data_IF_951718058859
#
_entry.id   IF_951718058859
#
_cell.length_a   1.000
_cell.length_b   1.000
_cell.length_c   1.000
_cell.angle_alpha   90.00
_cell.angle_beta   90.00
_cell.angle_gamma   90.00
#
_symmetry.space_group_name_H-M   'P 1'
#
loop_
_entity.id
_entity.type
_entity.pdbx_description
1 polymer ?
#
# COMPACT_ATOMS: atom_id res chain seq x y z
N UNK A 1 -29.69 2.26 1.85
CA UNK A 1 -29.32 0.93 1.33
C UNK A 1 -27.84 0.98 1.79
N UNK A 2 -27.28 0.96 3.22
CA UNK A 2 -26.20 1.13 3.88
C UNK A 2 -25.24 0.02 3.54
N UNK A 3 -24.61 -0.47 2.52
CA UNK A 3 -23.19 -1.44 2.46
C UNK A 3 -22.39 -1.10 3.23
N UNK A 4 -22.63 -1.44 3.98
CA UNK A 4 -21.06 -0.87 5.54
C UNK A 4 -20.81 -2.46 5.30
N UNK A 5 -19.88 -2.81 4.65
CA UNK A 5 -18.75 -4.48 4.73
C UNK A 5 -18.31 -3.93 5.84
N UNK A 6 -18.54 -3.89 7.74
CA UNK A 6 -18.12 -3.92 8.69
C UNK A 6 -16.73 -4.96 8.97
N UNK A 7 -16.22 -4.90 8.54
CA UNK A 7 -14.92 -5.82 8.76
C UNK A 7 -13.90 -5.43 10.10
N UNK A 8 -13.65 -6.46 10.87
CA UNK A 8 -12.88 -6.47 11.76
C UNK A 8 -11.35 -6.18 11.05
N UNK A 9 -11.12 -5.40 10.52
CA UNK A 9 -9.78 -4.92 10.19
C UNK A 9 -8.83 -4.82 10.60
N UNK A 10 -7.54 -5.90 10.35
CA UNK A 10 -6.28 -5.54 11.41
C UNK A 10 -5.59 -4.94 10.29
N UNK A 11 -4.40 -3.93 11.14
CA UNK A 11 -3.41 -3.25 10.42
C UNK A 11 -2.67 -2.38 10.93
N UNK A 12 -1.59 -2.34 10.25
CA UNK A 12 0.09 -2.17 10.37
C UNK A 12 0.72 -1.71 9.32
N UNK A 13 1.63 -0.52 9.54
CA UNK A 13 2.30 0.31 8.94
C UNK A 13 3.96 -0.37 8.95
N UNK A 14 4.82 -0.53 8.56
CA UNK A 14 5.85 -0.73 7.88
C UNK A 14 6.67 -0.89 6.98
N UNK A 15 8.39 -0.80 7.18
CA UNK A 15 9.20 -0.37 6.13
C UNK A 15 9.47 -1.21 5.42
N UNK A 16 9.40 -1.42 4.26
CA UNK A 16 10.17 -2.90 2.94
C UNK A 16 11.76 -2.28 3.18
N UNK A 17 12.03 -3.57 3.75
CA UNK A 17 13.72 -4.08 3.93
C UNK A 17 14.48 -4.17 2.59
N UNK A 18 13.68 -5.09 1.95
CA UNK A 18 14.21 -5.52 0.63
C UNK A 18 13.35 -7.28 0.25
N UNK A 19 13.69 -7.74 -0.51
CA UNK A 19 13.24 -9.32 -0.69
C UNK A 19 14.68 -10.04 -0.62
N UNK A 20 14.70 -11.70 0.06
CA UNK A 20 15.37 -12.68 0.45
C UNK A 20 14.52 -13.70 -0.61
N UNK A 21 15.02 -14.64 0.13
CA UNK A 21 14.78 -16.15 -0.49
C UNK A 21 14.90 -17.28 1.18
N UNK A 22 14.25 -18.07 1.39
CA UNK A 22 14.00 -18.64 2.30
C UNK A 22 13.56 -20.77 1.55
N UNK A 23 14.02 -21.44 2.27
CA UNK A 23 13.56 -22.51 2.30
C UNK A 23 12.04 -22.98 2.85
N UNK A 24 11.74 -23.83 2.48
CA UNK A 24 9.92 -24.51 2.57
C UNK A 24 10.44 -25.52 3.61
N UNK A 25 9.94 -26.27 4.24
CA UNK A 25 9.40 -27.82 4.60
C UNK A 25 10.03 -28.67 3.42
N UNK A 26 9.37 -28.78 2.56
CA UNK A 26 9.71 -29.43 1.03
C UNK A 26 11.03 -28.85 0.23
N UNK A 27 11.42 -28.44 0.85
CA UNK A 27 12.90 -27.99 0.24
C UNK A 27 13.06 -27.26 -1.10
N UNK A 28 11.86 -26.23 -0.78
CA UNK A 28 11.48 -25.38 -1.81
C UNK A 28 11.56 -23.97 -1.86
N UNK A 29 12.84 -23.09 -2.90
CA UNK A 29 12.82 -22.00 -2.50
C UNK A 29 11.56 -21.27 -2.76
N UNK A 30 11.27 -20.87 -1.26
CA UNK A 30 10.09 -19.65 -1.38
C UNK A 30 10.65 -17.96 -1.47
N UNK A 31 10.29 -17.50 -2.70
CA UNK A 31 11.10 -15.38 -2.63
C UNK A 31 10.07 -15.08 -1.38
N UNK A 32 10.55 -14.11 -0.30
CA UNK A 32 9.99 -13.66 0.47
C UNK A 32 10.39 -11.92 0.27
N UNK A 33 9.71 -10.98 1.17
CA UNK A 33 9.65 -9.66 1.46
C UNK A 33 9.91 -9.26 2.64
N UNK A 34 11.33 -8.82 2.77
CA UNK A 34 10.96 -8.66 4.65
C UNK A 34 10.34 -7.31 4.65
N UNK A 35 9.42 -6.87 5.68
CA UNK A 35 8.70 -5.91 5.91
C UNK A 35 9.60 -5.60 7.63
N UNK A 36 10.14 -4.19 8.41
CA UNK A 36 10.14 -3.79 9.22
C UNK A 36 8.66 -3.03 9.69
N UNK A 37 7.96 -3.80 10.93
CA UNK A 37 6.90 -3.04 11.29
C UNK A 37 7.03 -2.74 13.09
N UNK A 38 8.35 -2.48 13.20
CA UNK A 38 8.45 -1.45 14.64
C UNK A 38 7.26 -1.06 15.04
N UNK A 39 7.01 -0.84 16.75
CA UNK A 39 5.98 -0.17 17.41
C UNK A 39 5.10 0.90 16.38
N UNK A 40 4.06 0.48 16.15
CA UNK A 40 2.87 0.76 15.68
C UNK A 40 2.09 1.46 16.75
N UNK A 41 1.43 2.62 16.83
CA UNK A 41 1.04 3.31 18.06
C UNK A 41 -0.39 3.79 17.27
N UNK A 42 -1.21 3.65 18.70
CA UNK A 42 -2.47 4.41 18.08
C UNK A 42 -2.42 5.74 18.44
N UNK A 43 -2.88 6.50 17.83
CA UNK A 43 -3.13 8.00 17.71
C UNK A 43 -4.40 8.73 17.95
N UNK A 44 -5.34 8.39 17.34
CA UNK A 44 -6.76 8.50 16.99
C UNK A 44 -7.65 7.13 17.48
N UNK A 45 -8.83 6.78 18.05
CA UNK A 45 -9.78 6.08 17.49
C UNK A 45 -11.26 7.18 16.83
N UNK A 46 -11.49 6.74 15.50
CA UNK A 46 -12.80 7.30 15.08
C UNK A 46 -14.14 6.83 15.44
N UNK A 47 -15.03 7.49 15.60
CA UNK A 47 -15.99 6.39 16.00
C UNK A 47 -17.21 7.38 15.31
N UNK A 48 -18.33 6.32 14.59
CA UNK A 48 -19.68 6.98 14.36
C UNK A 48 -20.30 7.91 14.52
N UNK A 49 -20.69 8.29 15.73
CA UNK A 49 -21.36 8.89 16.38
C UNK A 49 -20.79 10.50 15.85
N UNK A 50 -19.56 10.71 15.50
CA UNK A 50 -18.62 12.09 15.91
C UNK A 50 -17.99 12.09 14.39
N UNK A 51 -17.10 11.04 13.82
CA UNK A 51 -16.81 11.21 12.66
C UNK A 51 -17.14 10.45 11.73
N UNK A 52 -18.69 9.70 11.77
CA UNK A 52 -19.61 9.32 10.52
C UNK A 52 -19.39 7.53 10.53
N UNK A 53 -17.85 7.01 10.38
CA UNK A 53 -17.33 5.67 10.77
C UNK A 53 -16.21 5.33 11.91
N UNK A 54 -16.05 3.82 11.46
CA UNK A 54 -15.02 3.57 12.45
C UNK A 54 -13.78 3.31 11.91
N UNK A 55 -13.09 4.00 12.74
CA UNK A 55 -11.67 4.10 12.04
C UNK A 55 -10.21 3.85 13.10
N UNK A 56 -9.36 3.20 13.56
CA UNK A 56 -8.23 3.75 14.23
C UNK A 56 -7.15 4.37 13.48
N UNK A 57 -6.54 4.95 14.02
CA UNK A 57 -5.12 6.18 12.83
C UNK A 57 -4.07 5.79 14.16
N UNK A 58 -3.28 4.98 13.26
CA UNK A 58 -2.39 4.47 13.86
C UNK A 58 -0.36 5.48 13.59
N UNK A 59 0.27 5.67 14.16
CA UNK A 59 1.52 6.09 13.77
C UNK A 59 2.70 5.23 13.93
N UNK A 60 3.64 5.46 12.58
CA UNK A 60 4.89 4.70 12.72
C UNK A 60 6.19 5.26 12.17
N UNK A 61 6.95 5.12 12.37
CA UNK A 61 8.34 5.70 12.55
C UNK A 61 8.96 6.96 12.88
N UNK A 62 9.56 6.94 13.84
CA UNK A 62 10.08 8.02 14.95
C UNK A 62 10.34 9.50 13.88
N UNK A 63 10.05 10.83 14.53
CA UNK A 63 10.61 11.85 14.05
C UNK A 63 11.11 12.67 15.45
N UNK A 64 12.46 13.70 14.94
CA UNK A 64 12.31 14.64 15.96
C UNK A 64 11.51 15.62 15.91
N UNK A 65 11.18 15.95 16.88
CA UNK A 65 10.08 17.24 17.57
C UNK A 65 10.45 18.39 16.76
N UNK A 66 11.51 18.72 16.94
CA UNK A 66 11.37 20.07 15.74
C UNK A 66 11.27 19.94 14.46
N UNK A 67 10.99 18.52 13.67
CA UNK A 67 10.72 18.61 12.35
C UNK A 67 9.11 18.52 12.04
N UNK A 68 8.28 18.47 13.26
CA UNK A 68 6.84 18.31 13.04
C UNK A 68 6.42 19.76 13.26
N UNK A 69 5.23 19.66 12.39
CA UNK A 69 4.54 21.10 12.84
C UNK A 69 3.96 21.22 14.02
N UNK A 70 3.25 22.68 14.05
CA UNK A 70 2.61 22.80 15.75
C UNK A 70 1.41 22.14 15.58
N UNK A 71 0.37 22.38 14.31
CA UNK A 71 -1.02 21.60 13.98
C UNK A 71 -0.75 19.89 14.58
N UNK A 72 0.46 19.12 13.44
CA UNK A 72 0.61 18.06 13.82
C UNK A 72 1.44 17.75 15.22
N UNK A 73 2.20 18.55 16.20
CA UNK A 73 2.50 18.19 17.37
C UNK A 73 1.15 18.18 18.69
N UNK A 74 0.26 19.40 18.16
CA UNK A 74 -0.47 19.50 18.85
C UNK A 74 -1.30 18.15 18.75
N UNK A 75 -1.83 17.63 17.71
CA UNK A 75 -2.22 16.25 17.87
C UNK A 75 -1.89 14.83 18.45
N UNK A 76 -0.54 15.05 18.57
CA UNK A 76 0.44 14.31 19.16
C UNK A 76 0.19 14.20 20.50
N UNK A 77 0.35 15.45 21.04
CA UNK A 77 0.42 15.78 22.26
C UNK A 77 -1.01 15.60 22.93
N UNK A 78 -2.69 15.67 21.97
CA UNK A 78 -3.68 15.36 22.52
C UNK A 78 -3.95 13.63 22.50
N UNK A 79 -2.85 13.27 22.01
CA UNK A 79 -2.99 11.59 22.30
C UNK A 79 -2.14 11.12 22.97
N UNK A 80 -1.02 12.03 23.89
CA UNK A 80 -0.42 11.52 24.56
C UNK A 80 1.45 10.62 24.19
N UNK A 81 1.06 11.05 22.46
CA UNK A 81 1.96 10.06 22.65
C UNK A 81 3.46 10.83 22.06
N UNK A 82 4.85 9.98 21.49
CA UNK A 82 5.67 10.53 20.75
C UNK A 82 5.45 11.06 18.92
N UNK A 83 5.83 12.17 18.79
CA UNK A 83 5.22 12.25 17.23
C UNK A 83 5.84 11.06 16.13
N UNK A 84 5.16 11.11 15.12
CA UNK A 84 5.49 9.72 14.12
C UNK A 84 5.63 10.25 13.18
N UNK A 85 6.60 9.65 12.20
CA UNK A 85 6.69 10.01 10.39
C UNK A 85 5.41 9.89 9.76
N UNK A 86 4.81 8.71 10.15
CA UNK A 86 3.37 8.81 9.33
C UNK A 86 2.52 7.91 10.28
N UNK A 87 1.33 8.64 9.52
CA UNK A 87 -0.01 8.66 9.96
C UNK A 87 -0.79 8.03 9.46
N UNK A 88 -1.74 6.65 9.19
CA UNK A 88 -2.61 6.25 8.56
C UNK A 88 -3.58 5.94 9.40
N UNK A 89 -5.29 5.61 8.65
CA UNK A 89 -5.88 5.18 9.45
C UNK A 89 -6.31 4.01 8.74
N UNK A 90 -7.00 3.10 9.53
CA UNK A 90 -7.29 1.60 9.26
C UNK A 90 -8.84 1.36 9.46
N UNK A 91 -9.64 1.17 8.80
CA UNK A 91 -10.96 1.20 8.72
C UNK A 91 -11.36 -0.06 9.53
N UNK A 92 -12.07 -0.20 10.82
CA UNK A 92 -12.33 -1.69 11.49
C UNK A 92 -13.82 -1.44 11.68
N UNK A 93 -14.42 -2.46 12.26
CA UNK A 93 -15.93 -2.77 12.96
C UNK A 93 -15.20 -2.24 14.29
N UNK A 94 -14.18 -2.70 14.61
CA UNK A 94 -14.08 -3.32 16.40
C UNK A 94 -13.19 -1.75 16.58
N UNK A 95 -13.34 -0.63 16.26
CA UNK A 95 -12.37 0.40 16.50
C UNK A 95 -12.76 1.21 18.29
N UNK A 96 -13.93 0.50 18.90
CA UNK A 96 -13.77 0.86 20.41
C UNK A 96 -12.58 -0.40 21.06
N UNK A 97 -12.40 -1.24 20.52
CA UNK A 97 -11.63 -2.47 21.07
C UNK A 97 -10.11 -1.72 21.30
N UNK A 98 -9.91 -0.68 20.75
CA UNK A 98 -8.01 -0.12 20.85
C UNK A 98 -8.51 0.88 21.29
N UNK A 99 -7.49 1.45 22.21
CA UNK A 99 -7.07 2.88 23.56
C UNK A 99 -6.23 3.39 22.78
N UNK A 100 -6.32 4.52 22.72
CA UNK A 100 -5.24 6.13 21.89
C UNK A 100 -3.54 5.86 22.82
N UNK A 101 -2.67 5.72 22.34
CA UNK A 101 -1.59 5.32 22.55
C UNK A 101 -1.14 3.93 23.10
N UNK A 102 -2.20 3.06 22.51
CA UNK A 102 -1.67 1.64 22.11
C UNK A 102 -0.88 1.46 21.58
N UNK A 103 0.41 0.20 21.67
CA UNK A 103 1.02 -0.39 21.06
C UNK A 103 0.60 -1.84 19.99
N UNK A 104 0.69 -1.31 19.37
CA UNK A 104 0.30 -2.77 18.14
C UNK A 104 1.44 -3.39 17.38
N UNK A 105 1.89 -4.26 17.71
CA UNK A 105 3.41 -5.02 17.12
C UNK A 105 3.05 -6.14 16.28
N UNK A 106 4.02 -6.38 15.72
CA UNK A 106 3.80 -7.57 14.52
C UNK A 106 3.10 -8.82 14.66
N UNK A 107 2.88 -8.99 16.22
CA UNK A 107 2.13 -10.36 15.90
C UNK A 107 0.41 -10.03 16.24
N UNK A 108 -0.03 -9.04 15.58
CA UNK A 108 -1.30 -8.67 14.96
C UNK A 108 -1.67 -9.74 13.92
N UNK A 109 -0.44 -9.95 13.08
CA UNK A 109 -0.50 -10.81 12.41
C UNK A 109 0.12 -12.41 12.46
N UNK A 110 -0.43 -13.46 11.97
CA UNK A 110 -0.27 -14.90 11.92
C UNK A 110 0.79 -15.41 10.94
N UNK A 111 1.34 -16.52 11.22
CA UNK A 111 2.27 -16.96 10.14
C UNK A 111 1.01 -17.71 9.36
N UNK A 112 0.65 -17.58 8.06
CA UNK A 112 -0.23 -18.18 7.43
C UNK A 112 -1.39 -17.30 6.81
N UNK A 113 -1.64 -16.25 7.57
CA UNK A 113 -2.69 -15.49 7.55
C UNK A 113 -2.81 -14.78 5.82
N UNK A 114 -3.44 -14.54 5.36
CA UNK A 114 -3.85 -13.44 3.84
C UNK A 114 -3.77 -12.36 4.27
N UNK A 115 -2.64 -11.38 3.48
CA UNK A 115 -2.85 -9.93 3.65
C UNK A 115 -2.88 -8.97 2.73
N UNK A 116 -3.18 -7.79 2.67
CA UNK A 116 -3.30 -6.95 1.39
C UNK A 116 -2.12 -5.59 2.05
N UNK A 117 -1.21 -5.74 0.89
CA UNK A 117 -0.45 -4.64 1.54
C UNK A 117 -0.53 -3.53 0.04
N UNK A 118 -0.55 -2.20 0.51
CA UNK A 118 -0.42 -1.18 -0.14
C UNK A 118 0.82 -0.44 -0.02
N UNK A 119 1.42 0.06 -1.21
CA UNK A 119 2.45 1.09 -1.32
C UNK A 119 2.59 1.54 -2.42
N UNK A 120 3.35 2.55 -2.19
CA UNK A 120 3.52 3.19 -3.73
C UNK A 120 4.99 2.66 -4.38
N UNK A 121 4.28 2.36 -6.00
CA UNK A 121 5.51 1.64 -6.59
C UNK A 121 6.61 2.68 -7.08
N UNK A 122 7.57 1.75 -7.34
CA UNK A 122 8.36 3.16 -8.19
C UNK A 122 8.42 3.68 -9.60
N UNK A 123 8.74 4.82 -9.57
CA UNK A 123 8.55 5.96 -10.44
C UNK A 123 9.28 5.79 -11.38
N UNK A 124 9.03 5.65 -12.81
CA UNK A 124 9.56 4.95 -14.29
C UNK A 124 9.58 7.06 -14.97
N UNK A 125 9.11 7.93 -14.37
CA UNK A 125 9.08 9.09 -15.28
C UNK A 125 8.14 9.57 -16.44
N UNK A 126 8.27 10.45 -16.89
CA UNK A 126 7.47 10.40 -18.35
C UNK A 126 8.05 9.23 -18.91
N UNK A 127 6.71 8.28 -19.88
CA UNK A 127 6.60 7.24 -20.31
C UNK A 127 6.22 7.39 -21.72
N UNK A 128 6.26 6.57 -22.80
CA UNK A 128 5.28 6.73 -24.32
C UNK A 128 4.53 5.55 -24.25
N UNK A 129 3.68 5.48 -24.71
CA UNK A 129 2.56 4.66 -25.08
C UNK A 129 2.83 3.67 -25.31
N UNK A 130 3.94 2.84 -25.60
CA UNK A 130 4.91 1.73 -25.26
C UNK A 130 4.78 0.77 -24.58
N UNK A 131 5.68 1.57 -23.40
CA UNK A 131 5.98 1.03 -21.87
C UNK A 131 4.83 1.44 -21.30
N UNK A 132 3.77 2.78 -21.53
CA UNK A 132 2.68 2.53 -20.66
C UNK A 132 1.76 1.83 -20.78
N UNK A 133 1.43 1.46 -21.86
CA UNK A 133 -0.37 1.14 -22.27
C UNK A 133 0.22 -0.48 -23.24
N UNK A 134 1.55 -0.42 -23.61
CA UNK A 134 2.03 -1.97 -24.29
C UNK A 134 1.33 -1.80 -25.53
N UNK A 135 1.68 -0.52 -26.00
CA UNK A 135 1.13 -0.42 -27.56
C UNK A 135 2.31 -0.87 -28.40
N UNK A 136 1.93 -1.70 -29.59
CA UNK A 136 2.59 -2.22 -30.73
C UNK A 136 3.52 -1.34 -31.39
N UNK A 137 3.39 0.32 -31.35
CA UNK A 137 4.06 0.84 -32.34
C UNK A 137 3.58 0.67 -34.11
N UNK A 138 4.43 0.92 -34.93
CA UNK A 138 4.56 0.52 -36.26
C UNK A 138 5.95 -0.16 -36.94
N UNK A 139 6.12 -0.93 -38.05
CA UNK A 139 7.30 -1.13 -38.22
C UNK A 139 8.25 -0.32 -38.49
N UNK A 140 9.48 -1.03 -38.52
CA UNK A 140 10.75 -0.01 -39.37
C UNK A 140 10.54 0.03 -40.21
N UNK A 141 9.96 -0.15 -41.00
CA UNK A 141 9.71 -0.60 -42.67
C UNK A 141 8.59 -0.30 -43.64
N UNK A 142 8.55 -0.42 -44.87
CA UNK A 142 7.63 -0.18 -46.06
C UNK A 142 7.05 1.60 -45.50
N UNK A 143 7.80 2.18 -45.30
CA UNK A 143 7.52 4.20 -45.33
C UNK A 143 7.15 4.11 -44.34
N UNK A 144 7.02 3.64 -42.78
CA UNK A 144 6.80 4.08 -41.40
C UNK A 144 7.25 5.41 -40.91
N UNK A 145 8.11 5.61 -41.43
CA UNK A 145 8.96 7.43 -41.01
C UNK A 145 9.12 7.03 -39.67
N UNK A 146 9.09 8.12 -39.46
CA UNK A 146 9.17 8.73 -37.64
C UNK A 146 8.08 8.41 -36.63
N UNK A 147 7.21 7.31 -37.32
CA UNK A 147 6.07 6.84 -36.83
C UNK A 147 5.98 5.93 -35.71
N UNK A 148 7.00 4.92 -35.36
CA UNK A 148 7.40 3.23 -34.75
C UNK A 148 6.58 3.30 -33.54
N UNK A 149 7.13 4.97 -32.51
CA UNK A 149 6.73 5.10 -31.22
C UNK A 149 5.61 5.04 -30.75
N UNK A 150 4.79 6.00 -32.13
CA UNK A 150 3.70 6.61 -31.80
C UNK A 150 2.46 6.21 -31.47
N UNK A 151 1.26 6.81 -30.52
CA UNK A 151 0.17 6.12 -30.05
C UNK A 151 -0.81 5.74 -30.97
N UNK A 152 -0.72 6.47 -32.58
CA UNK A 152 -1.72 6.23 -33.46
C UNK A 152 -2.76 7.15 -33.31
N UNK A 153 -3.83 6.86 -34.22
CA UNK A 153 -4.67 7.89 -34.14
C UNK A 153 -5.74 7.71 -32.72
N UNK A 154 -5.64 9.28 -32.48
CA UNK A 154 -6.44 9.34 -31.09
C UNK A 154 -8.10 10.04 -31.23
N UNK A 155 -8.50 9.96 -32.38
CA UNK A 155 -9.83 10.09 -32.86
C UNK A 155 -10.44 9.91 -34.08
N UNK A 156 -11.60 10.20 -33.97
CA UNK A 156 -12.26 10.66 -35.50
C UNK A 156 -12.65 11.97 -35.66
N UNK A 157 -12.64 12.11 -36.95
CA UNK A 157 -12.05 13.66 -37.41
C UNK A 157 -13.42 14.60 -36.63
N UNK A 158 -14.48 14.83 -37.71
CA UNK A 158 -15.35 16.09 -37.14
C UNK A 158 -16.71 15.62 -36.48
N UNK A 159 -16.28 14.65 -36.40
CA UNK A 159 -17.73 13.85 -34.96
C UNK A 159 -16.85 12.41 -34.53
N UNK A 160 -16.49 12.85 -33.42
CA UNK A 160 -17.28 13.72 -32.35
C UNK A 160 -16.56 14.92 -32.06
N UNK A 161 -15.59 15.41 -32.92
CA UNK A 161 -14.60 17.01 -33.17
C UNK A 161 -13.80 16.76 -31.71
N UNK A 162 -13.89 16.11 -30.83
CA UNK A 162 -12.94 16.04 -29.69
C UNK A 162 -12.50 14.47 -29.22
N UNK A 163 -11.24 14.04 -28.42
CA UNK A 163 -10.83 13.04 -28.34
C UNK A 163 -11.03 12.99 -26.65
N UNK A 164 -11.93 11.62 -26.65
CA UNK A 164 -12.56 10.87 -25.35
C UNK A 164 -11.52 11.15 -24.02
N UNK A 165 -11.72 11.81 -22.97
CA UNK A 165 -11.83 11.26 -21.67
C UNK A 165 -11.04 9.98 -21.82
N UNK A 166 -10.09 9.48 -21.16
CA UNK A 166 -9.80 7.95 -20.97
C UNK A 166 -8.90 7.64 -22.21
N UNK A 167 -8.50 8.52 -23.01
CA UNK A 167 -7.93 8.38 -24.34
C UNK A 167 -6.70 7.83 -23.87
N UNK A 168 -5.91 6.59 -24.24
CA UNK A 168 -4.26 5.95 -24.01
C UNK A 168 -3.28 6.51 -24.53
N UNK A 169 -2.45 7.69 -23.75
CA UNK A 169 -1.49 8.56 -24.02
C UNK A 169 -0.14 8.61 -23.02
N UNK A 170 1.11 8.56 -23.74
CA UNK A 170 2.30 8.75 -23.02
C UNK A 170 2.25 9.91 -22.07
N UNK A 171 2.89 9.77 -20.52
CA UNK A 171 2.54 10.59 -19.26
C UNK A 171 3.28 9.84 -18.01
N UNK A 172 3.46 9.99 -17.37
CA UNK A 172 3.96 9.93 -15.80
C UNK A 172 3.73 8.52 -15.83
N UNK A 173 4.38 7.48 -15.45
CA UNK A 173 4.21 6.40 -15.10
C UNK A 173 5.32 6.23 -13.76
N UNK A 174 4.17 5.16 -12.48
CA UNK A 174 4.91 4.72 -11.30
C UNK A 174 4.64 5.93 -10.39
N UNK A 175 5.06 5.89 -9.46
CA UNK A 175 4.76 6.30 -8.22
C UNK A 175 3.31 6.48 -8.09
N UNK A 176 2.64 5.67 -8.10
CA UNK A 176 0.94 5.67 -7.80
C UNK A 176 0.82 4.30 -6.74
N UNK A 177 0.05 4.73 -5.79
CA UNK A 177 -0.67 3.66 -5.03
C UNK A 177 -1.03 2.51 -5.43
N UNK A 178 -0.32 1.42 -5.01
CA UNK A 178 -0.77 0.31 -5.76
C UNK A 178 -1.00 -1.21 -4.76
N UNK A 179 -1.98 -1.69 -4.41
CA UNK A 179 -2.28 -2.93 -3.58
C UNK A 179 -1.95 -4.18 -4.20
N UNK A 180 -0.83 -4.87 -3.23
CA UNK A 180 -1.04 -6.30 -3.83
C UNK A 180 -1.87 -6.80 -3.00
N UNK A 181 -3.03 -7.63 -3.47
CA UNK A 181 -3.93 -8.66 -2.24
C UNK A 181 -3.26 -10.30 -2.33
N UNK A 182 -3.89 -10.48 -1.11
CA UNK A 182 -3.73 -11.96 -0.97
C UNK A 182 -2.67 -12.59 -0.93
N UNK A 183 -1.44 -11.85 -0.03
CA UNK A 183 0.16 -12.48 0.13
C UNK A 183 -0.21 -12.79 1.46
N UNK A 184 0.32 -13.91 1.28
CA UNK A 184 0.53 -14.90 2.45
C UNK A 184 1.60 -14.36 3.47
N UNK A 185 1.45 -14.28 4.80
CA UNK A 185 2.71 -14.50 5.98
C UNK A 185 3.18 -15.62 5.90
N UNK A 186 4.74 -15.68 5.66
CA UNK A 186 5.30 -16.68 5.64
C UNK A 186 5.88 -17.07 6.87
N UNK A 187 6.61 -15.71 7.79
CA UNK A 187 6.68 -15.86 9.21
C UNK A 187 6.49 -14.48 9.79
N UNK A 188 6.81 -14.74 11.50
CA UNK A 188 6.50 -13.08 11.95
C UNK A 188 7.61 -13.13 12.94
N UNK A 189 8.42 -12.16 13.25
CA UNK A 189 10.10 -12.68 14.19
C UNK A 189 9.20 -11.15 15.06
N UNK A 190 8.41 -11.27 16.58
CA UNK A 190 8.20 -10.32 17.40
C UNK A 190 9.46 -9.62 18.00
N UNK A 191 10.47 -10.76 18.40
CA UNK A 191 11.75 -9.87 18.71
C UNK A 191 12.54 -8.93 17.89
N UNK A 192 12.30 -9.29 16.71
CA UNK A 192 13.38 -7.82 15.73
C UNK A 192 12.23 -7.09 15.12
N UNK A 193 10.67 -7.45 15.30
CA UNK A 193 9.43 -6.14 14.69
C UNK A 193 9.67 -6.99 13.29
N UNK A 194 9.71 -8.22 12.51
CA UNK A 194 9.67 -8.39 11.32
C UNK A 194 8.82 -8.93 10.90
N UNK A 195 8.14 -8.86 9.74
CA UNK A 195 7.25 -9.77 9.02
C UNK A 195 7.75 -10.13 7.59
N UNK A 196 7.69 -11.40 7.14
CA UNK A 196 8.04 -12.29 5.76
C UNK A 196 6.62 -12.31 5.36
N UNK A 197 6.89 -11.58 4.36
CA UNK A 197 5.59 -12.04 3.06
C UNK A 197 6.04 -13.05 2.04
N UNK A 198 5.56 -13.97 1.58
CA UNK A 198 5.68 -14.48 0.45
C UNK A 198 5.59 -13.91 -1.09
N UNK A 199 6.66 -13.94 -1.86
CA UNK A 199 6.19 -12.72 -3.30
C UNK A 199 6.78 -11.76 -2.98
N UNK A 200 6.03 -10.32 -3.65
CA UNK A 200 6.50 -8.97 -4.12
C UNK A 200 6.20 -8.19 -3.59
N UNK A 201 6.62 -7.36 -2.61
CA UNK A 201 5.78 -6.36 -2.39
C UNK A 201 6.04 -5.06 -2.95
N UNK A 202 4.91 -4.20 -3.98
CA UNK A 202 5.31 -2.78 -4.37
C UNK A 202 5.88 -1.53 -3.49
N UNK A 203 7.09 -1.37 -4.23
CA UNK A 203 8.07 0.19 -4.13
C UNK A 203 9.19 0.04 -3.40
N UNK A 204 10.07 0.37 -3.41
CA UNK A 204 11.71 0.49 -3.20
C UNK A 204 11.65 0.50 -2.21
N UNK A 205 12.94 -0.35 -1.73
CA UNK A 205 13.54 -0.43 -0.39
C UNK A 205 13.53 0.84 0.30
N UNK A 206 13.36 0.92 1.83
CA UNK A 206 12.45 2.23 2.95
C UNK A 206 11.70 2.23 2.48
N UNK A 207 10.81 1.93 1.50
CA UNK A 207 9.31 2.47 1.13
C UNK A 207 8.26 2.01 2.17
N UNK A 208 7.56 3.30 2.50
CA UNK A 208 6.22 3.07 3.26
C UNK A 208 5.03 1.98 2.60
N UNK A 209 4.85 0.68 3.42
CA UNK A 209 4.00 0.31 3.09
C UNK A 209 2.81 -0.02 4.45
N UNK A 210 1.46 -0.25 4.08
CA UNK A 210 0.69 -0.61 4.74
C UNK A 210 0.34 -2.20 4.86
N UNK A 211 0.13 -2.79 5.78
CA UNK A 211 -0.32 -3.98 5.81
C UNK A 211 -1.81 -4.18 6.24
N UNK A 212 -2.73 -5.03 5.68
CA UNK A 212 -3.92 -4.75 6.31
C UNK A 212 -4.60 -6.56 5.85
N UNK A 213 -5.29 -6.93 7.05
CA UNK A 213 -6.33 -8.20 6.61
C UNK A 213 -6.72 -8.13 5.05
N UNK A 214 -6.48 -9.59 4.21
CA UNK A 214 -6.70 -9.24 2.93
C UNK A 214 -8.52 -9.11 2.98
N UNK A 215 -8.88 -8.73 2.00
CA UNK A 215 -10.36 -8.08 1.54
C UNK A 215 -10.85 -9.66 0.90
N UNK A 216 -9.91 -10.22 0.36
CA UNK A 216 -10.50 -11.46 -0.66
C UNK A 216 -10.12 -12.70 0.02
N UNK A 217 -10.03 -12.57 1.49
CA UNK A 217 -9.42 -14.19 1.77
C UNK A 217 -9.96 -15.29 1.84
N UNK A 218 -9.31 -16.47 1.63
CA UNK A 218 -9.97 -17.65 1.18
C UNK A 218 -9.92 -18.35 2.45
N UNK A 219 -8.57 -17.78 3.24
CA UNK A 219 -8.69 -18.61 4.81
C UNK A 219 -9.86 -17.82 5.82
N UNK A 220 -10.74 -18.89 6.09
CA UNK A 220 -11.88 -18.39 7.02
C UNK A 220 -10.98 -18.18 8.30
N UNK A 221 -11.32 -16.86 8.77
CA UNK A 221 -11.03 -17.32 10.50
C UNK A 221 -11.57 -17.73 10.96
N UNK A 222 -10.88 -18.98 11.76
CA UNK A 222 -11.62 -19.64 12.76
C UNK A 222 -11.77 -19.05 13.75
#
# INVERSE_FOLDING_TARGET
>A
MTNTFERNAKGLLGTKLGMTQLWDENNKVVPVTVISASTNVVTQVRQPEVDGYNAIQIGYGEIEARKVNSPEAGHFTKAGVTPRRHVAEIRTANAAAYTVGQELSVDTFAAGEEIDVTGTSKGKGFAGVMKRHGFHGVSASHGAHRNHRKPGSIGACATPGRVFKGTRMAGRMGNDTVTTQNLTVHAVDAEKGLILLKGAVPGPRGGLVVLRSAAKSTVKEA
#
